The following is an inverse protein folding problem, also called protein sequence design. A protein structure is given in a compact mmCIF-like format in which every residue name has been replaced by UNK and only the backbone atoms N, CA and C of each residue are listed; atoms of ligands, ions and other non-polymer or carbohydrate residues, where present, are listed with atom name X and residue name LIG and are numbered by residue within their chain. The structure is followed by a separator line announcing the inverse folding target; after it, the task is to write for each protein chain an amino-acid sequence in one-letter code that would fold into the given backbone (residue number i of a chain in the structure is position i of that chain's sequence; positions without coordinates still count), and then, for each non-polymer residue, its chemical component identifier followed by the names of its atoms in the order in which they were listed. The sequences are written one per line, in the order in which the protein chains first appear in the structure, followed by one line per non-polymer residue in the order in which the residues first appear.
data_IF_455315244145
#
_entry.id   IF_455315244145
#
_cell.length_a   1.000
_cell.length_b   1.000
_cell.length_c   1.000
_cell.angle_alpha   90.00
_cell.angle_beta   90.00
_cell.angle_gamma   90.00
#
_symmetry.space_group_name_H-M   'P 1'
#
loop_
_entity.id
_entity.type
_entity.pdbx_description
1 polymer ?
#
# COMPACT_ATOMS: atom_id res chain seq x y z
N UNK A 1 6.66 -24.82 2.36
CA UNK A 1 6.79 -23.85 3.45
C UNK A 1 5.30 -23.25 3.05
N UNK A 2 4.36 -23.47 3.94
CA UNK A 2 3.00 -22.74 3.92
C UNK A 2 3.34 -21.25 3.41
N UNK A 3 3.28 -20.58 2.29
CA UNK A 3 3.43 -19.43 2.24
C UNK A 3 2.03 -18.49 2.66
N UNK A 4 2.08 -18.40 4.16
CA UNK A 4 1.28 -17.81 5.53
C UNK A 4 0.97 -16.40 5.26
N UNK A 5 2.94 -15.98 4.94
CA UNK A 5 3.08 -14.09 4.99
C UNK A 5 2.27 -13.94 3.49
N UNK A 6 1.98 -12.84 3.45
CA UNK A 6 1.46 -11.74 2.58
C UNK A 6 2.36 -11.31 2.08
N UNK A 7 2.90 -11.45 0.37
CA UNK A 7 3.67 -10.53 -0.33
C UNK A 7 3.24 -9.17 -0.63
N UNK A 8 4.06 -8.56 -0.73
CA UNK A 8 3.73 -6.96 -1.38
C UNK A 8 2.96 -7.09 -2.16
N UNK A 9 2.22 -6.12 -2.94
CA UNK A 9 1.70 -5.80 -4.24
C UNK A 9 1.42 -5.04 -5.01
N UNK A 10 1.31 -3.93 -3.70
CA UNK A 10 1.08 -2.69 -4.62
C UNK A 10 1.28 -1.62 -2.89
N UNK A 11 1.87 -0.51 -3.88
CA UNK A 11 2.38 0.52 -3.10
C UNK A 11 1.01 1.60 -3.05
N UNK A 12 0.67 2.42 -1.48
CA UNK A 12 -0.41 3.50 -1.91
C UNK A 12 0.49 4.66 -1.55
N UNK A 13 0.35 5.70 -2.78
CA UNK A 13 0.65 6.97 -2.61
C UNK A 13 -0.26 7.94 -2.65
N UNK A 14 0.20 9.05 -1.91
CA UNK A 14 -0.61 10.51 -1.75
C UNK A 14 -0.02 11.44 -2.34
N UNK A 15 -0.32 12.72 -2.68
CA UNK A 15 0.45 13.86 -3.05
C UNK A 15 0.18 14.66 -1.91
N UNK A 16 0.99 15.23 -1.22
CA UNK A 16 1.09 16.04 -0.26
C UNK A 16 1.73 17.52 -0.16
N UNK A 17 0.69 18.15 -0.79
CA UNK A 17 1.88 19.42 -0.72
C UNK A 17 2.48 19.66 -1.97
N UNK A 18 2.13 18.85 -2.81
CA UNK A 18 3.33 18.32 -4.40
C UNK A 18 4.05 17.45 -4.11
N UNK A 19 4.44 16.68 -3.01
CA UNK A 19 4.95 15.72 -2.87
C UNK A 19 4.26 14.44 -3.03
N UNK A 20 5.03 13.53 -3.83
CA UNK A 20 4.24 12.19 -3.65
C UNK A 20 4.92 11.52 -2.31
N UNK A 21 4.06 10.93 -1.59
CA UNK A 21 4.26 10.56 -0.10
C UNK A 21 3.64 8.79 -0.37
N UNK A 22 4.81 7.81 0.45
CA UNK A 22 4.50 6.44 0.79
C UNK A 22 2.99 6.15 1.76
N UNK A 23 2.10 6.19 1.15
CA UNK A 23 0.96 6.03 2.70
C UNK A 23 0.41 4.59 3.13
N UNK A 24 1.24 3.92 2.52
CA UNK A 24 0.61 2.20 2.79
C UNK A 24 1.09 1.04 2.07
N UNK A 25 1.11 -0.23 1.84
CA UNK A 25 1.55 -1.08 1.14
C UNK A 25 0.10 -2.02 1.21
N UNK A 26 -0.16 -2.52 0.42
CA UNK A 26 -1.31 -4.08 -0.12
C UNK A 26 -0.71 -5.15 -0.02
N UNK A 27 -0.93 -5.77 1.06
CA UNK A 27 -0.47 -7.37 0.63
C UNK A 27 -1.59 -8.36 0.07
N UNK A 28 -0.63 -9.54 -0.49
CA UNK A 28 -1.98 -10.52 -0.95
C UNK A 28 -1.63 -11.76 -0.63
N UNK A 29 -2.45 -12.56 0.19
CA UNK A 29 -2.15 -13.51 0.39
C UNK A 29 -2.18 -14.77 -0.55
N UNK A 30 -2.26 -15.96 -0.38
CA UNK A 30 -2.23 -17.28 -1.46
C UNK A 30 -3.38 -17.76 -1.73
N UNK A 31 -4.14 -17.42 -0.10
CA UNK A 31 -5.89 -17.63 -0.49
C UNK A 31 -6.69 -16.61 -1.37
N UNK A 32 -6.29 -15.61 -1.72
CA UNK A 32 -6.70 -14.11 -2.30
C UNK A 32 -7.20 -13.04 -1.53
N UNK A 33 -6.83 -13.16 -0.53
CA UNK A 33 -7.05 -12.36 0.57
C UNK A 33 -6.22 -11.23 0.58
N UNK A 34 -6.55 -10.09 0.68
CA UNK A 34 -5.92 -8.59 0.18
C UNK A 34 -6.23 -7.77 1.73
N UNK A 35 -5.09 -7.36 1.96
CA UNK A 35 -4.84 -6.30 3.37
C UNK A 35 -3.88 -4.98 3.14
N UNK A 36 -4.37 -3.76 3.30
CA UNK A 36 -3.59 -3.07 3.43
C UNK A 36 -2.57 -2.74 4.85
N UNK A 37 -1.53 -2.57 4.71
CA UNK A 37 -0.87 -2.00 6.00
C UNK A 37 -0.49 -0.61 5.73
N UNK A 38 -1.05 0.90 6.18
CA UNK A 38 -1.01 1.77 6.62
C UNK A 38 -0.03 2.41 6.86
N UNK A 39 0.69 3.52 6.72
CA UNK A 39 1.58 3.77 7.23
C UNK A 39 1.17 4.54 9.05
N UNK A 40 1.94 4.74 9.95
CA UNK A 40 1.63 5.32 11.13
C UNK A 40 0.93 6.38 11.49
N UNK A 41 1.76 7.15 10.57
CA UNK A 41 1.05 8.67 10.78
C UNK A 41 0.52 8.99 9.76
N UNK A 42 -0.24 8.32 8.71
CA UNK A 42 -1.44 8.08 8.04
C UNK A 42 -2.73 8.15 8.70
N UNK A 43 -3.56 9.36 8.27
CA UNK A 43 -5.09 9.74 8.55
C UNK A 43 -5.44 9.06 7.35
N UNK A 44 -6.23 7.88 7.29
CA UNK A 44 -7.13 7.21 6.39
C UNK A 44 -8.13 8.48 5.68
N UNK A 45 -8.95 9.18 7.04
CA UNK A 45 -10.08 10.51 6.51
C UNK A 45 -9.33 11.26 5.42
N UNK A 46 -7.81 11.90 5.46
CA UNK A 46 -6.94 12.45 4.54
C UNK A 46 -6.71 11.49 3.13
N UNK A 47 -7.02 11.06 2.66
CA UNK A 47 -7.03 10.03 1.71
C UNK A 47 -7.56 10.43 0.50
N UNK A 48 -7.84 11.83 0.32
CA UNK A 48 -8.02 12.71 -1.11
C UNK A 48 -7.06 11.74 -1.83
N UNK A 49 -7.05 11.55 -3.48
CA UNK A 49 -6.31 10.90 -4.15
C UNK A 49 -5.02 10.34 -3.92
N UNK A 50 -5.62 8.96 -3.33
CA UNK A 50 -4.74 7.75 -3.29
C UNK A 50 -4.34 7.16 -4.87
N UNK A 51 -2.93 7.01 -5.09
CA UNK A 51 -2.83 6.12 -5.77
C UNK A 51 -2.02 4.88 -5.73
N UNK A 52 -2.71 3.92 -6.35
CA UNK A 52 -2.05 2.36 -6.46
C UNK A 52 -1.26 2.60 -7.32
N UNK A 53 0.08 1.77 -6.85
CA UNK A 53 0.88 1.42 -8.32
C UNK A 53 1.71 -0.03 -7.64
N UNK A 54 2.13 -0.51 -8.51
CA UNK A 54 2.38 -2.14 -8.19
C UNK A 54 3.58 -2.25 -7.97
N UNK A 55 4.03 -3.16 -6.48
CA UNK A 55 5.24 -2.99 -5.87
C UNK A 55 6.28 -2.94 -6.75
N UNK A 56 5.98 -4.03 -8.13
CA UNK A 56 7.46 -4.21 -8.37
C UNK A 56 7.61 -3.10 -9.20
N UNK A 57 6.91 -1.97 -9.90
CA UNK A 57 7.34 -1.00 -10.20
C UNK A 57 7.57 0.11 -9.03
N UNK A 58 7.34 0.48 -7.65
CA UNK A 58 7.40 1.39 -6.30
C UNK A 58 8.60 1.51 -6.17
N UNK A 59 10.35 1.00 -6.73
CA UNK A 59 11.17 1.19 -6.20
C UNK A 59 11.90 0.42 -5.91
#
# INVERSE_FOLDING_TARGET
MKKYAGYPVEVIWTTVNGEDVEVGVVFQWSCGMRRTRWSDDFDQADGANLRYEPYEDAG
#
